data_IF_818259184687
#
_entry.id   IF_818259184687
#
_cell.length_a   1.000
_cell.length_b   1.000
_cell.length_c   1.000
_cell.angle_alpha   90.00
_cell.angle_beta   90.00
_cell.angle_gamma   90.00
#
_symmetry.space_group_name_H-M   'P 1'
#
loop_
_entity.id
_entity.type
_entity.pdbx_description
1 polymer ?
#
# COMPACT_ATOMS: atom_id res chain seq x y z
N UNK A 1 16.86 1.84 -26.75
CA UNK A 1 17.24 0.45 -26.57
C UNK A 1 17.17 0.21 -24.98
N UNK A 2 17.53 1.41 -24.08
CA UNK A 2 17.21 1.36 -22.56
C UNK A 2 15.72 1.34 -22.19
N UNK A 3 15.09 1.86 -22.63
CA UNK A 3 13.28 1.66 -22.36
C UNK A 3 13.07 0.60 -22.68
N UNK A 4 13.28 -0.13 -23.57
CA UNK A 4 12.74 -1.67 -23.77
C UNK A 4 13.17 -2.80 -22.53
N UNK A 5 14.58 -2.36 -22.49
CA UNK A 5 15.19 -3.03 -21.13
C UNK A 5 14.27 -3.06 -19.82
N UNK A 6 14.11 -1.74 -19.64
CA UNK A 6 13.68 -1.38 -18.33
C UNK A 6 11.87 -2.19 -18.46
N UNK A 7 11.17 -2.24 -19.26
CA UNK A 7 10.26 -3.11 -19.74
C UNK A 7 9.82 -4.44 -19.24
N UNK A 8 11.04 -5.51 -19.36
CA UNK A 8 11.07 -6.79 -19.16
C UNK A 8 11.60 -7.24 -17.80
N UNK A 9 11.80 -6.49 -16.74
CA UNK A 9 11.99 -6.47 -15.39
C UNK A 9 10.99 -5.92 -14.62
N UNK A 10 9.58 -6.47 -14.97
CA UNK A 10 8.65 -5.65 -14.81
C UNK A 10 7.71 -7.04 -14.06
N UNK A 11 7.15 -7.69 -12.69
CA UNK A 11 7.22 -6.16 -11.25
C UNK A 11 8.71 -6.51 -11.28
N UNK A 12 9.37 -5.51 -10.74
CA UNK A 12 10.55 -5.34 -10.19
C UNK A 12 10.32 -5.55 -8.73
N UNK A 13 12.00 -6.66 -8.14
CA UNK A 13 12.33 -6.95 -7.34
C UNK A 13 12.63 -5.87 -6.82
N UNK A 14 12.29 -5.58 -5.21
CA UNK A 14 12.57 -4.61 -4.11
C UNK A 14 13.43 -5.47 -2.79
N UNK A 15 12.77 -6.36 -2.80
CA UNK A 15 13.31 -7.63 -1.34
C UNK A 15 12.54 -8.27 -1.57
N UNK A 16 13.43 -9.61 -1.41
CA UNK A 16 12.58 -10.92 -0.59
C UNK A 16 11.62 -11.47 -1.55
N UNK A 17 10.46 -11.06 -1.08
CA UNK A 17 9.11 -11.44 -2.21
C UNK A 17 8.33 -10.52 -2.57
N UNK A 18 8.65 -9.77 -2.49
CA UNK A 18 7.89 -7.81 -2.33
C UNK A 18 8.75 -6.86 -4.01
N UNK A 19 7.28 -6.71 -4.40
CA UNK A 19 8.04 -6.57 -6.01
C UNK A 19 7.04 -5.21 -6.23
N UNK A 20 8.23 -3.92 -6.96
CA UNK A 20 6.97 -2.90 -7.51
C UNK A 20 6.55 -3.12 -9.00
N UNK A 21 5.30 -2.84 -9.16
CA UNK A 21 4.52 -3.17 -10.04
C UNK A 21 4.86 -2.56 -11.22
N UNK A 22 5.64 -1.05 -11.07
CA UNK A 22 5.29 0.16 -12.12
C UNK A 22 3.94 0.18 -13.29
N UNK A 23 3.91 0.75 -14.13
CA UNK A 23 2.34 1.15 -15.02
C UNK A 23 1.67 1.42 -13.85
N UNK A 24 1.90 2.66 -13.58
CA UNK A 24 1.26 3.78 -12.62
C UNK A 24 -0.21 4.38 -13.17
N UNK A 25 -1.36 3.94 -12.77
CA UNK A 25 -2.58 4.40 -13.15
C UNK A 25 -2.96 6.34 -13.27
N UNK A 26 -3.31 6.79 -14.29
CA UNK A 26 -3.87 8.44 -13.72
C UNK A 26 -5.18 7.97 -13.12
N UNK A 27 -6.20 7.19 -13.15
CA UNK A 27 -7.09 6.87 -12.43
C UNK A 27 -6.70 6.97 -10.62
N UNK A 28 -5.39 6.46 -10.59
CA UNK A 28 -4.86 6.63 -8.80
C UNK A 28 -4.16 7.68 -8.81
N UNK A 29 -4.28 9.02 -9.94
CA UNK A 29 -3.07 9.96 -9.70
C UNK A 29 -1.74 9.43 -10.12
N UNK A 30 -1.65 8.60 -10.46
CA UNK A 30 0.24 8.03 -10.53
C UNK A 30 0.47 7.02 -9.51
N UNK A 31 -0.39 6.72 -8.47
CA UNK A 31 0.44 6.05 -7.16
C UNK A 31 0.97 4.68 -7.83
N UNK A 32 1.96 4.06 -6.82
CA UNK A 32 2.31 3.15 -6.95
C UNK A 32 1.53 2.04 -6.24
N UNK A 33 1.96 1.14 -7.06
CA UNK A 33 1.37 -0.40 -6.71
C UNK A 33 2.62 -1.35 -6.33
N UNK A 34 2.41 -2.44 -5.81
CA UNK A 34 3.32 -3.74 -4.97
C UNK A 34 2.42 -4.81 -5.03
N UNK A 35 3.41 -5.63 -5.69
CA UNK A 35 3.21 -7.24 -5.74
C UNK A 35 3.89 -7.99 -4.57
N UNK A 36 3.41 -8.80 -3.65
CA UNK A 36 4.43 -9.99 -3.52
C UNK A 36 3.81 -11.23 -3.41
N UNK A 37 4.64 -12.00 -4.39
CA UNK A 37 4.65 -13.38 -4.16
C UNK A 37 4.69 -14.58 -2.52
N UNK A 38 3.70 -14.82 -2.32
CA UNK A 38 3.48 -15.71 -1.90
C UNK A 38 2.78 -17.03 -1.64
N UNK A 39 3.26 -18.25 -0.53
CA UNK A 39 3.11 -19.33 -1.04
C UNK A 39 1.55 -19.98 -1.12
N UNK A 40 0.83 -19.10 -0.11
CA UNK A 40 -0.61 -19.78 -0.05
C UNK A 40 -1.30 -18.57 -0.85
N UNK A 41 -0.73 -17.88 -2.09
CA UNK A 41 -1.77 -16.89 -3.29
C UNK A 41 -1.06 -15.76 -2.93
N UNK A 42 -0.67 -15.50 -4.17
CA UNK A 42 -0.14 -13.44 -4.42
C UNK A 42 -1.40 -12.47 -4.16
N UNK A 43 -0.61 -10.99 -3.93
CA UNK A 43 -1.18 -10.18 -3.47
C UNK A 43 -0.64 -9.21 -4.06
N UNK A 44 -2.04 -8.42 -4.77
CA UNK A 44 -1.46 -7.08 -5.17
C UNK A 44 -1.76 -6.13 -4.29
N UNK A 45 -0.80 -5.01 -3.95
CA UNK A 45 -1.26 -4.02 -2.80
C UNK A 45 -1.78 -2.66 -3.98
N UNK A 46 -2.66 -2.03 -3.79
CA UNK A 46 -3.18 -0.77 -5.19
C UNK A 46 -3.16 -1.82 -6.22
N UNK A 47 -3.85 -0.48 -7.16
CA UNK A 47 -3.94 -0.96 -8.72
C UNK A 47 -3.26 -0.52 -9.60
N UNK A 48 -2.30 -0.92 -10.38
CA UNK A 48 -1.24 -0.57 -11.51
C UNK A 48 -2.61 -0.62 -12.46
N UNK A 49 -2.75 0.46 -13.61
CA UNK A 49 -2.98 0.13 -14.88
C UNK A 49 -3.21 -1.25 -15.42
N UNK A 50 -4.40 -1.85 -15.95
CA UNK A 50 -4.35 -3.06 -16.43
C UNK A 50 -3.59 -3.24 -17.92
N UNK A 51 -2.82 -3.96 -17.95
CA UNK A 51 -2.09 -3.88 -19.20
C UNK A 51 -1.27 -5.42 -19.37
N UNK A 52 -1.64 -5.89 -20.35
CA UNK A 52 -1.33 -7.39 -21.02
C UNK A 52 0.38 -7.93 -20.66
N UNK A 53 0.63 -6.91 -20.62
CA UNK A 53 2.60 -7.20 -20.40
C UNK A 53 2.32 -7.65 -18.65
N UNK A 54 1.97 -6.37 -17.71
CA UNK A 54 1.51 -6.77 -16.47
C UNK A 54 0.69 -8.29 -16.19
N UNK A 55 -0.29 -8.42 -16.81
CA UNK A 55 -0.96 -9.25 -16.63
C UNK A 55 -0.32 -10.64 -16.80
N UNK A 56 0.61 -11.00 -17.75
CA UNK A 56 1.33 -12.23 -18.28
C UNK A 56 2.33 -12.34 -17.23
N UNK A 57 2.71 -11.10 -16.88
CA UNK A 57 3.91 -11.51 -15.70
C UNK A 57 3.06 -12.09 -14.35
N UNK A 58 2.12 -11.22 -13.97
CA UNK A 58 1.74 -11.79 -12.62
C UNK A 58 1.42 -13.63 -12.84
N UNK A 59 0.33 -13.54 -14.04
CA UNK A 59 0.13 -14.98 -14.46
C UNK A 59 1.37 -16.18 -14.36
N UNK A 60 2.69 -15.77 -15.26
CA UNK A 60 3.84 -16.31 -15.15
C UNK A 60 4.35 -16.51 -13.47
N UNK A 61 3.91 -15.34 -12.60
CA UNK A 61 4.38 -15.70 -11.24
C UNK A 61 3.43 -16.19 -10.55
N UNK A 62 2.31 -17.03 -10.82
CA UNK A 62 0.96 -17.82 -10.18
C UNK A 62 -0.02 -16.93 -10.06
N UNK A 63 -0.23 -16.08 -10.44
CA UNK A 63 -1.51 -15.20 -10.64
C UNK A 63 -1.75 -14.11 -9.52
N UNK A 64 -2.85 -13.66 -9.29
CA UNK A 64 -3.26 -13.13 -7.84
C UNK A 64 -4.76 -13.67 -6.82
N UNK A 65 -4.31 -13.80 -5.41
CA UNK A 65 -5.40 -14.35 -4.68
C UNK A 65 -5.94 -12.66 -3.73
N UNK A 66 -5.26 -12.12 -3.66
CA UNK A 66 -5.83 -10.94 -3.20
C UNK A 66 -5.01 -9.49 -3.99
N UNK A 67 -5.96 -8.58 -3.76
CA UNK A 67 -6.02 -7.10 -3.91
C UNK A 67 -6.36 -6.37 -2.90
N UNK A 68 -5.15 -6.38 -1.89
CA UNK A 68 -5.47 -5.08 -1.19
C UNK A 68 -5.56 -3.93 -1.63
N UNK A 69 -6.69 -2.85 -1.08
CA UNK A 69 -6.64 -1.52 -1.38
C UNK A 69 -6.83 -0.61 -0.38
N UNK A 70 -5.48 0.53 -0.49
CA UNK A 70 -4.81 1.33 1.36
C UNK A 70 -6.10 1.65 0.91
N UNK A 71 -6.78 2.47 -0.02
CA UNK A 71 -8.14 3.55 0.09
C UNK A 71 -8.37 3.86 -1.35
N UNK A 72 -9.70 4.80 -1.11
CA UNK A 72 -10.66 4.98 -2.06
C UNK A 72 -9.70 5.66 -3.39
N UNK A 73 -9.04 6.37 -3.49
CA UNK A 73 -8.27 6.94 -4.54
C UNK A 73 -7.22 5.77 -5.27
N UNK A 74 -6.63 4.93 -4.60
CA UNK A 74 -5.78 3.53 -5.84
C UNK A 74 -6.45 2.58 -5.84
N UNK A 75 -8.07 2.62 -5.79
CA UNK A 75 -8.40 1.36 -6.80
C UNK A 75 -8.16 1.23 -8.18
N UNK A 76 -7.66 1.81 -9.00
CA UNK A 76 -7.74 2.35 -10.70
C UNK A 76 -8.49 1.13 -11.19
N UNK A 77 -7.39 -0.05 -11.90
CA UNK A 77 -8.04 -1.26 -12.28
C UNK A 77 -8.38 -2.53 -11.44
N UNK A 78 -8.16 -2.20 -10.24
CA UNK A 78 -8.17 -3.49 -9.44
C UNK A 78 -9.15 -4.76 -9.62
N UNK A 79 -11.03 -4.05 -10.27
CA UNK A 79 -11.43 -4.55 -10.97
C UNK A 79 -11.11 -5.61 -12.34
N UNK A 80 -10.47 -5.27 -13.23
CA UNK A 80 -9.81 -6.25 -13.91
C UNK A 80 -9.31 -7.31 -13.73
N UNK A 81 -8.34 -6.61 -12.74
CA UNK A 81 -7.50 -7.75 -12.17
C UNK A 81 -8.17 -8.65 -11.47
N UNK A 82 -9.12 -8.48 -10.43
CA UNK A 82 -9.87 -9.05 -9.57
C UNK A 82 -10.59 -10.30 -10.25
N UNK A 83 -11.36 -9.56 -12.04
CA UNK A 83 -11.68 -10.74 -12.61
C UNK A 83 -11.04 -11.76 -13.42
N UNK A 84 -9.65 -11.32 -14.03
CA UNK A 84 -8.81 -12.14 -14.76
C UNK A 84 -8.38 -13.42 -14.12
N UNK A 85 -8.40 -13.29 -12.72
CA UNK A 85 -7.62 -13.59 -11.73
C UNK A 85 -8.19 -14.84 -10.72
N UNK A 86 -9.42 -14.17 -10.78
CA UNK A 86 -10.21 -14.82 -9.88
C UNK A 86 -9.88 -14.53 -8.07
N UNK A 87 -9.27 -12.84 -7.71
CA UNK A 87 -8.62 -12.74 -6.75
C UNK A 87 -9.90 -11.89 -5.77
N UNK A 88 -9.73 -12.28 -4.93
CA UNK A 88 -10.44 -11.17 -3.43
C UNK A 88 -10.05 -9.80 -3.34
N UNK A 89 -10.85 -8.73 -3.57
CA UNK A 89 -10.65 -7.53 -3.30
C UNK A 89 -11.04 -7.08 -1.84
N UNK A 90 -10.05 -6.38 -1.28
CA UNK A 90 -10.26 -5.94 0.38
C UNK A 90 -9.87 -4.63 -0.19
N UNK A 91 -10.98 -4.12 1.01
CA UNK A 91 -11.18 -2.41 1.51
C UNK A 91 -11.68 -2.48 2.39
N UNK A 92 -11.76 -1.14 3.00
CA UNK A 92 -12.42 -0.59 4.04
C UNK A 92 -13.52 -0.12 4.20
N UNK A 93 -14.60 -0.77 5.08
CA UNK A 93 -16.25 -0.29 4.37
C UNK A 93 -16.23 1.17 4.16
N UNK A 94 -15.73 1.93 4.88
CA UNK A 94 -15.88 3.53 4.70
C UNK A 94 -15.60 3.91 3.39
N UNK A 95 -14.60 2.95 2.64
CA UNK A 95 -14.27 3.45 1.43
C UNK A 95 -15.14 2.92 -0.06
N UNK A 96 -15.47 1.97 0.39
CA UNK A 96 -16.08 0.68 -0.17
C UNK A 96 -17.06 1.07 -1.23
N UNK A 97 -17.61 2.55 -1.71
CA UNK A 97 -18.10 3.21 -3.07
C UNK A 97 -16.79 3.12 -3.85
N UNK A 98 -15.84 3.39 -3.69
CA UNK A 98 -14.56 3.64 -4.84
C UNK A 98 -14.46 1.83 -5.37
N UNK A 99 -14.63 1.09 -4.69
CA UNK A 99 -14.86 -0.53 -5.39
C UNK A 99 -15.99 -1.35 -5.13
N UNK A 100 -16.96 -1.21 -5.57
CA UNK A 100 -18.22 -1.44 -5.42
C UNK A 100 -17.97 -2.74 -5.98
N UNK A 101 -18.56 -3.95 -4.70
CA UNK A 101 -18.90 -5.37 -4.92
C UNK A 101 -17.51 -6.00 -4.57
N UNK A 102 -16.57 -5.15 -4.01
CA UNK A 102 -15.38 -6.25 -2.85
C UNK A 102 -15.98 -6.93 -2.42
N UNK A 103 -15.10 -8.14 -2.27
CA UNK A 103 -15.65 -9.30 -1.64
C UNK A 103 -14.90 -9.40 -0.13
N UNK A 104 -13.95 -8.95 0.38
CA UNK A 104 -14.05 -8.77 1.78
C UNK A 104 -13.89 -6.97 2.63
N UNK A 105 -14.89 -6.68 3.53
CA UNK A 105 -14.79 -5.31 4.06
C UNK A 105 -14.07 -5.65 5.35
N UNK A 106 -13.31 -4.64 5.17
CA UNK A 106 -12.84 -4.13 6.69
C UNK A 106 -13.64 -3.53 7.39
N UNK A 107 -13.51 -3.48 8.50
CA UNK A 107 -14.63 -2.85 9.37
C UNK A 107 -13.91 -2.55 10.89
N UNK A 108 -14.12 -1.42 11.21
CA UNK A 108 -13.86 -0.56 12.38
C UNK A 108 -12.75 0.12 12.35
N UNK A 109 -11.91 -0.11 13.88
CA UNK A 109 -10.66 0.07 13.77
C UNK A 109 -9.41 -0.58 14.39
N UNK A 110 -9.84 -1.89 14.26
CA UNK A 110 -9.15 -2.80 15.01
C UNK A 110 -8.16 -3.56 14.02
N UNK A 111 -6.95 -3.55 14.20
CA UNK A 111 -6.64 -4.54 13.25
C UNK A 111 -6.82 -5.87 12.83
N UNK A 112 -7.27 -6.27 11.58
CA UNK A 112 -7.79 -7.50 10.99
C UNK A 112 -6.34 -8.71 10.39
N UNK A 113 -6.46 -9.72 10.11
CA UNK A 113 -5.39 -10.04 10.03
C UNK A 113 -6.30 -11.13 8.83
N UNK A 114 -6.07 -11.17 7.49
CA UNK A 114 -6.64 -12.01 6.73
C UNK A 114 -5.47 -13.48 6.36
N UNK A 115 -4.34 -13.17 6.89
CA UNK A 115 -3.08 -14.16 6.87
C UNK A 115 -2.10 -14.46 7.36
N UNK A 116 -1.60 -15.16 8.25
CA UNK A 116 -0.80 -14.63 9.61
C UNK A 116 0.18 -13.84 9.60
N UNK A 117 0.67 -14.22 8.42
CA UNK A 117 2.14 -12.82 7.89
C UNK A 117 1.52 -11.24 7.60
N UNK A 118 0.23 -11.57 6.93
CA UNK A 118 -0.45 -10.10 6.54
C UNK A 118 -1.24 -9.37 7.38
N UNK A 119 -1.14 -8.55 8.64
CA UNK A 119 -1.77 -7.43 9.13
C UNK A 119 -2.71 -5.80 7.85
N UNK A 120 -3.38 -6.22 8.38
CA UNK A 120 -4.52 -4.67 7.81
C UNK A 120 -4.61 -4.05 9.19
N UNK A 121 -4.08 -2.81 9.05
CA UNK A 121 -4.09 -1.84 10.33
C UNK A 121 -5.41 -0.52 9.56
N UNK A 122 -5.91 -0.68 10.07
CA UNK A 122 -7.00 1.19 10.03
C UNK A 122 -6.28 1.85 10.27
N UNK A 123 -6.15 3.39 9.59
CA UNK A 123 -5.53 4.29 10.15
C UNK A 123 -6.14 5.19 8.94
N UNK A 124 -7.47 5.62 9.43
CA UNK A 124 -8.43 6.63 9.24
C UNK A 124 -7.89 8.17 9.32
N UNK A 125 -7.63 8.92 7.90
CA UNK A 125 -7.57 10.19 8.31
C UNK A 125 -6.99 10.79 6.66
N UNK A 126 -6.05 10.35 5.61
CA UNK A 126 -6.44 10.87 4.41
C UNK A 126 -7.58 10.33 4.13
N UNK A 127 -8.17 9.08 4.04
CA UNK A 127 -9.40 9.40 4.26
C UNK A 127 -9.84 8.47 4.99
N UNK A 128 -11.55 8.14 5.11
CA UNK A 128 -12.08 7.73 6.53
C UNK A 128 -11.75 5.91 6.37
N UNK A 129 -11.85 5.35 5.43
CA UNK A 129 -11.14 4.27 5.44
C UNK A 129 -9.80 3.78 5.10
N UNK A 130 -9.02 4.24 5.27
CA UNK A 130 -7.95 4.41 5.01
C UNK A 130 -7.10 3.13 6.44
N UNK A 131 -6.33 2.21 5.18
CA UNK A 131 -5.28 0.89 5.69
C UNK A 131 -4.09 0.88 5.36
N UNK A 132 -3.34 0.75 6.24
CA UNK A 132 -2.41 0.19 5.83
C UNK A 132 -2.02 -1.33 6.21
N UNK A 133 -1.27 -1.44 5.00
CA UNK A 133 -0.47 -3.56 5.25
C UNK A 133 0.56 -3.92 6.27
N UNK A 134 1.07 -4.74 6.59
CA UNK A 134 1.73 -4.77 6.91
C UNK A 134 2.05 -6.36 6.84
N UNK A 135 3.03 -6.62 6.10
CA UNK A 135 3.87 -7.68 5.71
C UNK A 135 4.88 -8.18 6.76
N UNK A 136 5.23 -9.79 7.32
CA UNK A 136 6.23 -10.30 7.78
C UNK A 136 6.76 -8.61 9.13
N UNK A 137 5.90 -8.09 9.98
CA UNK A 137 6.42 -7.05 10.54
C UNK A 137 7.97 -6.50 10.04
N UNK A 138 7.87 -6.27 8.61
CA UNK A 138 9.55 -5.69 7.94
C UNK A 138 8.74 -4.61 6.97
N UNK A 139 7.42 -4.96 5.92
CA UNK A 139 6.85 -4.39 4.85
C UNK A 139 6.07 -3.32 5.54
N UNK A 140 6.02 -2.36 5.31
CA UNK A 140 4.84 -1.67 5.76
C UNK A 140 4.26 -0.77 4.51
N UNK A 141 2.94 -0.88 3.43
CA UNK A 141 2.40 -0.43 2.71
C UNK A 141 1.46 0.54 3.09
N UNK A 142 1.65 1.60 2.59
CA UNK A 142 1.20 2.63 3.21
C UNK A 142 -0.20 3.67 2.67
N UNK A 143 -0.21 3.22 1.64
CA UNK A 143 -0.87 4.49 0.67
C UNK A 143 -0.57 5.71 0.33
N UNK A 144 -1.41 6.90 1.02
CA UNK A 144 -1.63 7.78 0.78
C UNK A 144 -0.75 8.29 2.68
N UNK A 145 -0.73 7.58 3.64
CA UNK A 145 -0.51 7.84 4.93
C UNK A 145 0.48 8.39 5.38
N UNK A 146 1.81 8.07 4.61
CA UNK A 146 2.85 8.27 5.16
C UNK A 146 3.85 7.57 4.07
N UNK A 147 5.11 8.43 3.87
CA UNK A 147 6.09 8.46 2.67
C UNK A 147 8.09 8.51 3.16
N UNK A 148 8.40 8.70 2.41
CA UNK A 148 9.95 8.96 2.77
C UNK A 148 10.20 10.28 2.03
N UNK A 149 9.80 12.14 2.71
CA UNK A 149 10.42 12.96 2.23
C UNK A 149 11.72 12.99 1.98
N UNK A 150 12.42 13.15 0.69
CA UNK A 150 13.76 13.36 0.04
C UNK A 150 14.49 14.48 0.28
N UNK A 151 13.93 15.90 0.11
CA UNK A 151 14.07 16.95 0.78
C UNK A 151 14.46 17.50 2.08
N UNK A 152 13.43 16.37 2.85
CA UNK A 152 13.67 16.76 4.48
C UNK A 152 14.62 15.22 5.10
N UNK A 153 15.15 14.22 3.77
CA UNK A 153 15.53 13.37 4.24
C UNK A 153 15.03 12.67 5.76
N UNK A 154 13.38 12.22 5.95
CA UNK A 154 12.63 12.07 6.79
C UNK A 154 11.25 11.57 6.26
N UNK A 155 10.69 10.51 7.20
CA UNK A 155 8.95 9.95 7.43
C UNK A 155 8.43 11.30 7.14
N UNK A 156 7.75 11.48 6.25
CA UNK A 156 6.42 12.67 5.82
C UNK A 156 5.39 12.09 5.80
N UNK A 157 4.18 13.03 6.18
CA UNK A 157 3.07 13.23 6.36
C UNK A 157 2.41 14.25 5.45
N UNK A 158 1.28 14.63 4.80
CA UNK A 158 1.04 16.17 4.56
C UNK A 158 -0.04 16.37 4.52
N UNK A 159 -0.71 17.48 5.90
CA UNK A 159 -1.72 17.88 5.78
C UNK A 159 -2.63 18.68 4.49
N UNK A 160 -2.15 18.81 3.66
CA UNK A 160 -3.05 19.33 2.25
C UNK A 160 -3.26 18.34 1.30
N UNK A 161 -2.69 17.03 1.61
CA UNK A 161 -3.44 15.70 0.97
C UNK A 161 -4.09 14.79 1.89
N UNK A 162 -4.75 15.27 3.18
CA UNK A 162 -5.25 14.55 3.81
C UNK A 162 -7.02 15.51 3.98
N UNK A 163 -7.57 14.49 2.85
CA UNK A 163 -8.78 14.75 2.73
C UNK A 163 -10.27 14.49 4.08
N UNK A 164 -10.18 13.94 5.02
CA UNK A 164 -10.81 13.42 5.68
C UNK A 164 -10.45 14.11 6.74
N UNK A 165 -9.51 13.79 8.12
CA UNK A 165 -9.19 14.55 9.36
C UNK A 165 -7.77 14.36 9.55
N UNK A 166 -7.35 15.84 9.66
CA UNK A 166 -5.71 15.95 10.39
C UNK A 166 -5.47 15.14 11.66
N UNK A 167 -6.47 15.22 12.32
CA UNK A 167 -6.23 15.04 13.93
C UNK A 167 -6.51 13.72 14.07
N UNK A 168 -7.51 12.68 13.23
CA UNK A 168 -7.47 11.53 13.13
C UNK A 168 -6.07 10.67 12.33
N UNK A 169 -5.59 11.38 11.40
CA UNK A 169 -4.15 10.91 10.48
C UNK A 169 -3.29 11.21 11.69
N UNK A 170 -3.12 11.65 12.54
CA UNK A 170 -1.94 12.08 13.76
C UNK A 170 -2.45 10.69 14.84
N UNK A 171 -3.15 10.69 15.00
CA UNK A 171 -3.80 9.59 15.79
C UNK A 171 -3.40 7.79 15.73
N UNK A 172 -3.65 7.53 14.46
CA UNK A 172 -3.57 6.68 13.41
C UNK A 172 -2.04 6.88 13.08
N UNK A 173 -0.94 7.74 13.06
CA UNK A 173 0.07 7.66 12.94
C UNK A 173 0.94 7.24 14.34
N UNK A 174 0.17 7.74 15.52
CA UNK A 174 0.98 7.42 16.71
C UNK A 174 0.55 5.90 16.93
N UNK A 175 -0.51 5.36 16.66
CA UNK A 175 -0.92 3.75 16.90
C UNK A 175 -0.25 2.94 15.76
N UNK A 176 0.57 3.38 14.81
CA UNK A 176 1.51 2.70 14.11
C UNK A 176 3.06 2.57 15.10
N UNK A 177 3.09 3.80 15.94
CA UNK A 177 4.49 3.10 17.03
C UNK A 177 4.43 1.73 17.61
N UNK A 178 3.24 1.64 17.57
CA UNK A 178 3.03 -0.29 18.31
C UNK A 178 3.72 -1.53 17.37
N UNK A 179 4.08 -1.37 16.22
CA UNK A 179 4.65 -1.87 15.13
C UNK A 179 6.02 -1.62 15.11
N UNK A 180 6.80 -2.98 14.11
CA UNK A 180 8.20 -3.07 13.84
C UNK A 180 8.18 -3.21 12.52
N UNK A 181 8.65 -2.18 11.81
CA UNK A 181 8.89 -2.49 10.07
C UNK A 181 10.00 -1.92 9.57
N UNK A 182 10.60 -2.14 8.65
CA UNK A 182 11.65 -1.91 8.26
C UNK A 182 11.60 -1.10 6.94
N UNK A 183 10.49 -1.33 6.21
CA UNK A 183 10.30 -0.89 4.54
C UNK A 183 8.72 0.13 4.75
N UNK A 184 9.35 1.54 4.32
CA UNK A 184 7.82 2.28 4.00
C UNK A 184 7.54 2.34 2.38
N UNK A 185 6.35 1.27 2.10
CA UNK A 185 5.80 0.98 0.63
C UNK A 185 4.96 2.37 0.65
N UNK A 186 5.18 3.67 -0.02
CA UNK A 186 3.72 4.52 -0.01
C UNK A 186 3.23 4.64 -1.47
N UNK A 187 1.90 4.99 -1.59
CA UNK A 187 1.09 5.10 -2.86
C UNK A 187 1.81 6.13 -3.86
N UNK A 188 1.99 7.02 -2.44
CA UNK A 188 2.71 8.25 -3.22
C UNK A 188 4.11 9.02 -3.11
N UNK A 189 4.99 9.05 -3.43
CA UNK A 189 5.95 9.88 -2.71
C UNK A 189 7.15 8.49 -3.46
N UNK A 190 7.97 8.35 -2.20
CA UNK A 190 9.69 7.66 -1.95
C UNK A 190 9.33 6.38 -1.12
N UNK A 191 9.72 5.59 -1.66
CA UNK A 191 10.08 4.25 -0.46
C UNK A 191 11.36 4.33 0.36
N UNK A 192 11.38 3.62 1.29
CA UNK A 192 12.57 3.85 2.09
C UNK A 192 12.60 2.63 3.05
N UNK A 193 14.00 2.03 2.91
CA UNK A 193 14.85 1.40 4.38
C UNK A 193 15.49 1.97 4.78
N UNK A 194 14.81 1.24 6.46
CA UNK A 194 15.63 2.10 7.63
C UNK A 194 16.08 0.48 8.48
N UNK A 195 16.57 0.66 9.49
CA UNK A 195 16.45 -0.65 10.35
C UNK A 195 15.89 -0.10 11.33
N UNK A 196 15.11 -1.16 11.62
CA UNK A 196 13.48 -0.90 12.57
C UNK A 196 13.61 0.10 13.83
N UNK A 197 14.84 0.32 14.43
CA UNK A 197 14.88 1.19 15.09
C UNK A 197 14.99 2.20 14.75
N UNK A 198 15.37 2.85 13.40
CA UNK A 198 15.82 4.10 13.01
C UNK A 198 14.82 4.57 12.27
N UNK A 199 13.45 3.42 12.02
CA UNK A 199 12.47 3.44 11.72
C UNK A 199 11.31 3.92 13.01
N UNK A 200 11.49 3.06 13.51
CA UNK A 200 10.62 3.93 15.11
C UNK A 200 10.88 4.80 15.46
N UNK A 201 12.49 5.34 15.20
CA UNK A 201 12.86 6.67 15.79
C UNK A 201 12.56 8.13 14.69
N UNK A 202 12.36 7.67 13.45
CA UNK A 202 11.52 8.68 12.46
C UNK A 202 10.02 9.21 12.63
N UNK A 203 9.50 7.74 12.93
CA UNK A 203 8.17 7.42 12.85
C UNK A 203 7.71 8.74 14.04
N UNK A 204 8.69 7.92 15.05
CA UNK A 204 7.92 9.27 16.38
C UNK A 204 8.58 10.84 16.46
N UNK A 205 9.59 11.17 15.48
CA UNK A 205 9.75 12.16 14.68
C UNK A 205 9.02 12.81 14.65
N UNK A 206 7.97 12.16 13.07
CA UNK A 206 6.96 12.44 12.41
C UNK A 206 5.70 12.62 13.25
N UNK A 207 5.32 12.03 14.19
CA UNK A 207 4.22 12.32 15.22
C UNK A 207 4.48 13.34 16.12
N UNK A 208 5.59 13.56 16.25
CA UNK A 208 5.56 14.71 16.90
C UNK A 208 5.64 15.88 16.00
N UNK A 209 6.09 15.82 15.03
CA UNK A 209 5.91 17.47 14.10
C UNK A 209 4.46 17.41 13.77
N UNK A 210 3.66 16.41 13.59
CA UNK A 210 2.15 16.44 13.14
C UNK A 210 1.42 16.74 14.26
N UNK A 211 1.73 17.11 15.33
CA UNK A 211 0.81 17.43 16.43
C UNK A 211 1.20 19.10 16.64
N UNK A 212 2.16 19.39 16.02
CA UNK A 212 2.24 20.86 16.00
C UNK A 212 1.54 21.45 14.82
#
# INVERSE_FOLDING_TARGET
MAELTQRRDIPRLIEDNVYYCAFNSPKSYGGNSYFVRHPDGNWLIDSPRFTPLLEDRIEQLGGLRYIFLTHQDDVADSAAYARRFDAQRIIHEADRRAAPGAEILVKGVEPFAVHPEFKVIPVPGHTRGHCVLLYKQKFLFTGDHLEWDIEKCALGAYRDYCWYDWKEQTRSMERLLAYGFEWVLPGHGRRVKLSADQMHLELRRLVARMKT
#
